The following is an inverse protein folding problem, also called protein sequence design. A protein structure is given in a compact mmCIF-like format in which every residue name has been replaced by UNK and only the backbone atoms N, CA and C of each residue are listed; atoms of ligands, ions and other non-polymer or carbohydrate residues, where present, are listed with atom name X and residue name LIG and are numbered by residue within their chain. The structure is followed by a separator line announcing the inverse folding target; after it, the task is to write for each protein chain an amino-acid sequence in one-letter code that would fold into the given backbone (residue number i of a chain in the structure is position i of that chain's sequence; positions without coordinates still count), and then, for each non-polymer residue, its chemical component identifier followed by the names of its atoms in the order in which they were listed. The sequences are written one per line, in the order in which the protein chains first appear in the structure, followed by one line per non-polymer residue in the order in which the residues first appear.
data_IF_924122881508
#
_entry.id   IF_924122881508
#
_cell.length_a   1.000
_cell.length_b   1.000
_cell.length_c   1.000
_cell.angle_alpha   90.00
_cell.angle_beta   90.00
_cell.angle_gamma   90.00
#
_symmetry.space_group_name_H-M   'P 1'
#
loop_
_entity.id
_entity.type
_entity.pdbx_description
1 polymer ?
#
# COMPACT_ATOMS: atom_id res chain seq x y z
N UNK A 1 5.04 3.77 -13.53
CA UNK A 1 4.55 4.80 -13.19
C UNK A 1 4.79 5.49 -12.21
N UNK A 2 5.64 5.58 -11.02
CA UNK A 2 5.93 6.77 -10.14
C UNK A 2 7.29 7.54 -10.37
N UNK A 3 8.08 7.11 -11.57
CA UNK A 3 8.73 7.90 -12.58
C UNK A 3 7.77 9.34 -13.68
N UNK A 4 7.03 8.68 -13.62
CA UNK A 4 5.69 9.73 -14.54
C UNK A 4 5.67 10.89 -13.26
N UNK A 5 4.85 9.84 -12.11
CA UNK A 5 4.45 11.15 -10.98
C UNK A 5 5.22 12.11 -10.19
N UNK A 6 6.55 11.47 -10.40
CA UNK A 6 7.76 12.62 -10.21
C UNK A 6 7.88 13.91 -10.91
N UNK A 7 7.86 13.48 -12.62
CA UNK A 7 7.58 14.83 -13.57
C UNK A 7 6.52 15.77 -13.31
N UNK A 8 5.59 14.97 -12.55
CA UNK A 8 4.51 15.75 -12.63
C UNK A 8 4.90 16.76 -11.00
N UNK A 9 5.44 16.03 -10.27
CA UNK A 9 5.42 16.35 -8.63
C UNK A 9 6.19 17.35 -9.39
N UNK A 10 7.16 17.65 -9.80
CA UNK A 10 8.44 18.41 -10.16
C UNK A 10 7.51 20.00 -10.65
N UNK A 11 6.89 20.09 -11.75
CA UNK A 11 5.97 21.12 -12.05
C UNK A 11 4.87 21.32 -11.00
N UNK A 12 4.39 20.79 -10.40
CA UNK A 12 3.39 21.76 -9.10
C UNK A 12 4.02 22.35 -8.32
N UNK A 13 5.64 22.79 -7.95
CA UNK A 13 6.46 23.93 -7.30
C UNK A 13 6.02 23.47 -5.99
N UNK A 14 5.76 22.03 -5.52
CA UNK A 14 5.04 22.20 -4.07
C UNK A 14 6.25 22.37 -2.93
N UNK A 15 5.86 23.41 -2.03
CA UNK A 15 6.72 23.82 -0.95
C UNK A 15 7.03 22.43 0.27
N UNK A 16 6.55 21.35 0.13
CA UNK A 16 6.60 20.30 0.92
C UNK A 16 7.42 19.20 0.60
N UNK A 17 8.23 18.50 1.60
CA UNK A 17 9.05 17.76 1.40
C UNK A 17 8.27 15.86 0.83
N UNK A 18 6.85 15.90 1.05
CA UNK A 18 6.22 14.81 0.78
C UNK A 18 6.75 14.54 -0.54
N UNK A 19 6.75 13.31 -0.85
CA UNK A 19 6.46 12.59 -2.01
C UNK A 19 4.89 12.48 -3.22
N UNK A 20 3.79 12.14 -1.96
CA UNK A 20 2.58 12.34 -2.59
C UNK A 20 2.12 13.70 -2.13
N UNK A 21 1.26 14.29 -3.29
CA UNK A 21 0.77 15.81 -2.81
C UNK A 21 -0.76 15.77 -3.29
N UNK A 22 -1.51 16.55 -2.77
CA UNK A 22 -2.93 16.89 -3.12
C UNK A 22 -2.87 17.84 -3.96
N UNK A 23 -4.44 18.39 -4.44
CA UNK A 23 -4.27 19.13 -5.46
C UNK A 23 -3.93 20.84 -5.34
N UNK A 24 -3.28 21.40 -3.85
CA UNK A 24 -3.28 22.40 -3.80
C UNK A 24 -1.54 22.32 -3.09
N UNK A 25 -1.22 21.50 -3.65
CA UNK A 25 0.37 20.72 -3.88
C UNK A 25 0.71 20.84 -2.23
N UNK A 26 0.18 20.43 -1.15
CA UNK A 26 0.19 20.51 0.16
C UNK A 26 0.52 19.08 0.69
N UNK A 27 0.66 18.07 1.32
CA UNK A 27 1.21 16.99 2.12
C UNK A 27 -0.67 16.10 1.80
N UNK A 28 -0.28 15.02 1.10
CA UNK A 28 -1.95 14.17 0.60
C UNK A 28 -1.78 13.91 2.31
N UNK A 29 -2.99 13.90 2.43
CA UNK A 29 -3.98 13.53 3.83
C UNK A 29 -4.32 12.34 4.01
N UNK A 30 -5.24 11.77 4.66
CA UNK A 30 -6.00 10.26 4.86
C UNK A 30 -7.09 10.29 3.95
N UNK A 31 -7.54 11.57 4.38
CA UNK A 31 -9.01 11.50 2.97
C UNK A 31 -8.65 11.35 1.51
N UNK A 32 -7.40 12.19 1.26
CA UNK A 32 -7.14 12.30 0.16
C UNK A 32 -7.30 10.85 -0.47
N UNK A 33 -6.17 10.00 0.32
CA UNK A 33 -5.95 8.37 0.09
C UNK A 33 -7.13 7.46 -0.30
N UNK A 34 -7.78 7.88 0.92
CA UNK A 34 -9.12 7.37 0.55
C UNK A 34 -9.77 7.61 -0.45
N UNK A 35 -10.16 9.10 -0.89
CA UNK A 35 -11.11 9.37 -2.07
C UNK A 35 -10.35 8.89 -3.71
N UNK A 36 -8.84 8.73 -3.29
CA UNK A 36 -8.27 8.25 -4.40
C UNK A 36 -8.49 6.60 -4.53
N UNK A 37 -8.61 6.00 -3.93
CA UNK A 37 -9.11 5.12 -4.12
C UNK A 37 -10.38 4.28 -3.78
N UNK A 38 -11.46 4.87 -3.74
CA UNK A 38 -12.71 4.79 -3.85
C UNK A 38 -13.16 5.20 -5.05
N UNK A 39 -12.66 6.23 -5.45
CA UNK A 39 -13.08 6.61 -6.69
C UNK A 39 -12.91 5.79 -8.11
N UNK A 40 -11.61 5.40 -7.88
CA UNK A 40 -11.24 4.06 -8.76
C UNK A 40 -11.53 3.07 -8.58
N UNK A 41 -12.00 2.69 -7.62
CA UNK A 41 -12.72 0.92 -7.06
C UNK A 41 -14.38 1.47 -7.54
N UNK A 42 -14.94 2.29 -7.29
CA UNK A 42 -16.45 2.96 -7.71
C UNK A 42 -16.79 2.43 -9.12
N UNK A 43 -15.58 3.47 -10.27
CA UNK A 43 -15.04 3.20 -11.72
C UNK A 43 -15.52 1.64 -12.22
N UNK A 44 -14.81 0.91 -11.56
CA UNK A 44 -14.51 -0.73 -11.89
C UNK A 44 -15.41 -1.59 -11.08
N UNK A 45 -16.77 -1.22 -10.81
CA UNK A 45 -17.27 -1.88 -9.54
C UNK A 45 -16.87 -2.35 -8.15
N UNK A 46 -15.86 -2.11 -7.95
CA UNK A 46 -15.53 -2.64 -6.88
C UNK A 46 -15.56 -2.14 -5.34
N UNK A 47 -16.57 -0.90 -5.72
CA UNK A 47 -16.72 0.18 -4.51
C UNK A 47 -18.64 0.46 -5.09
N UNK A 48 -19.46 0.44 -4.31
CA UNK A 48 -21.06 0.87 -3.71
C UNK A 48 -21.30 1.35 -2.54
N UNK A 49 -20.99 2.84 -2.43
CA UNK A 49 -21.01 3.62 -1.38
C UNK A 49 -22.20 3.29 -0.27
N UNK A 50 -23.33 3.28 -1.37
CA UNK A 50 -24.88 3.38 -1.22
C UNK A 50 -25.38 1.93 -0.55
N UNK A 51 -24.47 0.86 -0.85
CA UNK A 51 -24.78 -0.42 -0.68
C UNK A 51 -24.99 -0.17 0.90
N UNK A 52 -25.93 -1.38 1.79
CA UNK A 52 -26.10 -1.51 3.06
C UNK A 52 -24.49 -2.96 3.97
N UNK A 53 -24.36 -3.23 2.15
CA UNK A 53 -23.80 -4.77 2.24
C UNK A 53 -22.35 -4.37 2.58
N UNK A 54 -21.61 -4.62 4.38
CA UNK A 54 -20.18 -4.19 3.85
C UNK A 54 -19.35 -5.06 3.05
N UNK A 55 -19.27 -6.07 2.21
CA UNK A 55 -18.38 -6.31 1.35
C UNK A 55 -18.78 -5.52 0.13
N UNK A 56 -19.68 -5.03 -0.09
CA UNK A 56 -19.85 -4.26 -1.49
C UNK A 56 -18.76 -2.97 -1.48
N UNK A 57 -18.25 -2.41 0.00
CA UNK A 57 -16.95 -1.48 -0.07
C UNK A 57 -15.47 -1.64 -0.24
N UNK A 58 -15.06 -1.12 -0.91
CA UNK A 58 -13.82 -1.23 -1.05
C UNK A 58 -13.04 -0.07 -0.50
N UNK A 59 -12.08 -0.33 0.22
CA UNK A 59 -11.16 0.79 0.85
C UNK A 59 -9.49 0.90 0.77
N UNK A 60 -8.75 1.73 1.32
CA UNK A 60 -7.12 1.67 1.22
C UNK A 60 -6.93 0.58 2.19
N UNK A 61 -8.02 -0.16 3.04
CA UNK A 61 -7.31 -1.20 3.88
C UNK A 61 -7.83 -2.80 3.16
N UNK A 62 -8.54 -2.73 2.24
CA UNK A 62 -8.99 -3.85 1.44
C UNK A 62 -7.88 -4.20 0.67
N UNK A 63 -6.65 -3.04 0.10
CA UNK A 63 -5.65 -3.28 -0.46
C UNK A 63 -4.47 -3.72 0.44
N UNK A 64 -4.87 -3.28 1.76
CA UNK A 64 -3.99 -4.36 2.74
C UNK A 64 -3.83 -5.39 3.06
N UNK A 65 -5.14 -5.61 3.43
CA UNK A 65 -5.48 -7.20 3.80
C UNK A 65 -5.41 -8.03 1.89
N UNK A 66 -5.61 -8.13 0.88
CA UNK A 66 -5.50 -8.36 -0.07
C UNK A 66 -3.74 -8.66 -0.09
N UNK A 67 -3.09 -7.37 0.23
CA UNK A 67 -1.46 -7.76 0.01
C UNK A 67 -0.89 -8.60 1.22
N UNK A 68 -1.24 -8.57 2.41
CA UNK A 68 -1.09 -9.29 3.28
C UNK A 68 -1.46 -11.09 3.21
N UNK A 69 -2.74 -11.39 2.50
CA UNK A 69 -3.22 -12.67 2.36
C UNK A 69 -2.61 -13.40 1.30
N UNK A 70 -2.14 -12.20 0.06
CA UNK A 70 -1.53 -12.70 -0.91
C UNK A 70 -0.04 -13.30 -0.56
N UNK A 71 0.65 -12.38 -0.50
CA UNK A 71 1.85 -13.22 -0.09
C UNK A 71 1.74 -14.03 1.12
N UNK A 72 0.90 -14.32 2.14
CA UNK A 72 0.92 -15.49 2.86
C UNK A 72 0.62 -16.59 1.96
N UNK A 73 -0.35 -16.71 1.31
CA UNK A 73 -1.01 -17.23 -0.15
C UNK A 73 0.72 -17.80 -0.65
N UNK A 74 1.43 -17.07 -1.41
CA UNK A 74 2.57 -17.15 -1.87
C UNK A 74 3.89 -17.33 -1.05
N UNK A 75 3.35 -18.32 0.15
CA UNK A 75 4.41 -18.76 1.40
C UNK A 75 5.35 -17.92 1.67
N UNK A 76 5.19 -16.56 1.63
CA UNK A 76 6.00 -15.68 2.28
C UNK A 76 6.06 -15.57 3.83
N UNK A 77 7.42 -15.92 4.51
CA UNK A 77 7.28 -15.63 5.72
C UNK A 77 6.96 -15.03 6.79
N UNK A 78 6.22 -14.93 7.37
CA UNK A 78 5.36 -14.17 8.54
C UNK A 78 6.39 -13.23 8.93
N UNK A 79 6.90 -13.51 9.66
CA UNK A 79 8.00 -11.92 9.78
C UNK A 79 8.55 -11.29 8.67
N UNK A 80 8.63 -11.86 7.81
CA UNK A 80 8.71 -10.60 6.53
C UNK A 80 7.48 -9.71 6.13
N UNK A 81 6.36 -10.70 6.05
CA UNK A 81 4.75 -9.82 6.19
C UNK A 81 4.50 -9.11 6.95
N UNK A 82 5.26 -9.30 8.30
CA UNK A 82 5.01 -8.69 9.41
C UNK A 82 5.77 -7.17 9.10
N UNK A 83 7.25 -7.66 9.30
CA UNK A 83 8.61 -6.04 8.92
C UNK A 83 8.06 -5.08 7.96
N UNK A 84 7.05 -5.58 6.26
CA UNK A 84 6.93 -5.05 5.51
C UNK A 84 5.14 -4.42 5.92
N UNK A 85 4.72 -4.54 6.38
CA UNK A 85 3.39 -3.89 7.32
C UNK A 85 3.84 -2.99 7.76
N UNK A 86 5.29 -2.94 8.61
CA UNK A 86 5.33 -2.39 9.99
C UNK A 86 5.13 -2.11 11.18
N UNK A 87 4.10 -4.22 11.44
CA UNK A 87 4.01 -4.15 12.51
C UNK A 87 5.27 -4.02 14.00
N UNK A 88 4.35 -3.90 14.92
CA UNK A 88 4.98 -3.76 16.12
C UNK A 88 5.90 -5.13 16.33
N UNK A 89 7.35 -5.11 16.76
CA UNK A 89 8.23 -6.29 17.32
C UNK A 89 7.48 -6.55 18.72
N UNK A 90 7.29 -7.93 19.39
CA UNK A 90 6.47 -7.93 20.48
C UNK A 90 6.77 -9.33 20.91
N UNK A 91 7.08 -10.26 20.01
CA UNK A 91 7.73 -11.64 20.12
C UNK A 91 9.09 -11.30 20.80
N UNK A 92 10.08 -12.22 21.53
CA UNK A 92 11.05 -12.23 21.86
C UNK A 92 12.07 -13.12 20.37
N UNK A 93 11.64 -13.09 19.65
CA UNK A 93 11.66 -14.01 18.39
C UNK A 93 12.26 -13.11 17.50
N UNK A 94 11.13 -12.12 17.13
CA UNK A 94 11.37 -10.68 16.65
C UNK A 94 12.55 -9.72 17.00
N UNK A 95 13.26 -9.70 18.23
CA UNK A 95 14.13 -9.00 19.10
C UNK A 95 15.43 -9.62 18.47
N UNK A 96 15.47 -10.85 18.40
CA UNK A 96 16.99 -11.69 18.08
C UNK A 96 17.03 -11.79 16.36
N UNK A 97 15.50 -11.84 15.90
CA UNK A 97 15.93 -12.40 14.15
C UNK A 97 16.61 -10.23 13.48
N UNK A 98 17.26 -10.06 13.07
CA UNK A 98 17.56 -9.08 12.15
C UNK A 98 17.60 -9.49 10.59
N UNK A 99 16.24 -9.18 10.59
CA UNK A 99 15.61 -9.54 9.55
C UNK A 99 16.61 -8.37 8.18
N UNK A 100 17.51 -9.23 7.10
CA UNK A 100 18.35 -8.72 5.98
C UNK A 100 17.48 -8.25 5.36
N UNK A 101 18.01 -6.83 4.47
CA UNK A 101 17.07 -6.21 3.85
C UNK A 101 16.77 -6.44 2.21
N UNK A 102 18.34 -7.28 2.31
CA UNK A 102 18.16 -7.83 0.51
C UNK A 102 17.56 -9.00 0.60
N UNK A 103 17.23 -10.18 1.64
CA UNK A 103 16.56 -11.11 1.83
C UNK A 103 14.98 -10.68 1.59
N UNK A 104 14.79 -10.14 2.41
CA UNK A 104 13.40 -9.33 2.74
C UNK A 104 13.00 -9.06 0.96
N UNK A 105 13.87 -7.86 0.54
CA UNK A 105 13.56 -7.90 -0.86
C UNK A 105 13.54 -8.98 -1.66
N UNK A 106 14.48 -9.90 -1.87
CA UNK A 106 14.36 -11.52 -2.67
C UNK A 106 12.94 -11.82 -2.67
N UNK A 107 12.65 -12.05 -1.69
CA UNK A 107 11.61 -12.56 -0.96
C UNK A 107 10.19 -12.13 -1.20
N UNK A 108 10.06 -10.92 -1.20
CA UNK A 108 8.87 -9.80 -1.89
C UNK A 108 8.94 -9.91 -3.30
N UNK A 109 9.82 -9.84 -4.29
CA UNK A 109 9.84 -9.89 -5.25
C UNK A 109 9.56 -11.35 -5.92
N UNK A 110 9.94 -12.17 -5.01
CA UNK A 110 9.60 -13.75 -5.72
C UNK A 110 7.60 -14.28 -4.97
N UNK A 111 7.22 -13.16 -4.37
CA UNK A 111 6.09 -13.61 -3.49
C UNK A 111 5.24 -12.82 -4.61
N UNK A 112 5.06 -11.52 -4.75
CA UNK A 112 4.19 -10.50 -5.08
C UNK A 112 4.23 -10.72 -6.68
N UNK A 113 2.83 -10.60 -7.34
CA UNK A 113 2.44 -10.73 -8.52
C UNK A 113 2.47 -9.57 -9.17
N UNK A 114 3.14 -10.09 -10.76
CA UNK A 114 3.35 -8.76 -11.79
C UNK A 114 1.53 -8.59 -12.22
N UNK A 115 1.83 -6.82 -11.66
CA UNK A 115 0.55 -6.05 -11.76
C UNK A 115 0.08 -6.04 -13.39
N UNK A 116 1.09 -6.16 -14.12
CA UNK A 116 1.07 -5.55 -15.78
C UNK A 116 1.14 -3.92 -15.82
N UNK A 117 1.63 -2.91 -14.85
CA UNK A 117 1.42 -1.78 -14.66
C UNK A 117 2.65 -0.96 -15.02
#
# INVERSE_FOLDING_TARGET
ILKRWMRVREKLESKTKAFFVGAHGERLKRHGVYHAVTKHAERIGLHKPNSPRMQDHFSPHCCRHWFTTYLRRARMPREYIKELRGDSRKDTVDIYDHIDRDELRKSYLMCIPQLGV
#
